data_IF_053256276906
#
_entry.id   IF_053256276906
#
_cell.length_a   1.000
_cell.length_b   1.000
_cell.length_c   1.000
_cell.angle_alpha   90.00
_cell.angle_beta   90.00
_cell.angle_gamma   90.00
#
_symmetry.space_group_name_H-M   'P 1'
#
loop_
_entity.id
_entity.type
_entity.pdbx_description
1 polymer ?
#
# COMPACT_ATOMS: atom_id res chain seq x y z
N UNK A 1 -17.29 8.06 11.85
CA UNK A 1 -17.46 7.38 12.44
C UNK A 1 -16.76 6.61 12.19
N UNK A 2 -15.51 5.64 12.01
CA UNK A 2 -14.92 4.63 11.54
C UNK A 2 -14.92 3.29 12.31
N UNK A 3 -15.83 2.38 11.69
CA UNK A 3 -16.07 1.16 12.40
C UNK A 3 -14.73 0.46 12.09
N UNK A 4 -14.15 -0.17 13.13
CA UNK A 4 -12.93 -0.86 13.27
C UNK A 4 -13.93 -2.13 13.99
N UNK A 5 -13.90 -3.19 13.37
CA UNK A 5 -14.34 -4.41 13.38
C UNK A 5 -13.16 -5.20 13.72
N UNK A 6 -12.84 -5.18 15.12
CA UNK A 6 -11.58 -5.65 15.85
C UNK A 6 -11.91 -7.51 15.60
N UNK A 7 -11.15 -8.76 14.15
CA UNK A 7 -11.83 -10.15 14.31
C UNK A 7 -10.69 -10.50 15.22
N UNK A 8 -11.06 -11.20 16.38
CA UNK A 8 -10.11 -12.40 16.91
C UNK A 8 -10.58 -13.26 16.54
N UNK A 9 -9.11 -13.69 16.15
CA UNK A 9 -8.99 -15.19 15.70
C UNK A 9 -8.25 -16.40 16.41
N UNK A 10 -8.86 -17.53 16.87
CA UNK A 10 -8.05 -18.41 17.54
C UNK A 10 -7.03 -18.87 16.95
N UNK A 11 -5.90 -19.73 17.59
CA UNK A 11 -4.48 -20.16 17.10
C UNK A 11 -5.26 -21.76 16.48
N UNK A 12 -6.01 -21.95 16.89
CA UNK A 12 -6.74 -23.21 16.11
C UNK A 12 -7.71 -22.82 14.62
N UNK A 13 -8.43 -21.92 14.76
CA UNK A 13 -8.74 -21.29 13.66
C UNK A 13 -7.62 -21.04 12.57
N UNK A 14 -6.80 -20.26 12.98
CA UNK A 14 -5.70 -19.94 11.75
C UNK A 14 -4.92 -20.72 11.07
N UNK A 15 -5.21 -22.43 11.74
CA UNK A 15 -4.44 -23.29 11.31
C UNK A 15 -5.50 -24.07 10.29
N UNK A 16 -6.56 -23.98 10.11
CA UNK A 16 -7.28 -24.72 9.52
C UNK A 16 -7.63 -24.21 8.00
N UNK A 17 -6.95 -24.92 7.43
CA UNK A 17 -7.38 -24.95 5.63
C UNK A 17 -8.01 -24.29 5.20
N UNK A 18 -9.51 -24.26 6.03
CA UNK A 18 -10.98 -23.36 5.65
C UNK A 18 -10.54 -21.74 6.19
N UNK A 19 -9.16 -21.61 6.81
CA UNK A 19 -8.95 -19.80 7.55
C UNK A 19 -7.89 -19.63 6.30
N UNK A 20 -7.46 -20.54 5.77
CA UNK A 20 -6.08 -20.33 4.71
C UNK A 20 -6.96 -20.02 3.81
N UNK A 21 -8.11 -20.84 3.07
CA UNK A 21 -8.93 -20.56 1.85
C UNK A 21 -9.85 -18.86 1.82
N UNK A 22 -10.00 -18.72 3.26
CA UNK A 22 -10.76 -17.01 3.68
C UNK A 22 -9.70 -16.27 3.46
N UNK A 23 -8.73 -16.79 3.81
CA UNK A 23 -7.60 -15.25 3.41
C UNK A 23 -7.22 -15.34 2.51
N UNK A 24 -7.29 -16.13 1.53
CA UNK A 24 -6.87 -16.71 0.13
C UNK A 24 -8.11 -15.77 -1.35
N UNK A 25 -9.20 -15.78 -0.54
CA UNK A 25 -10.36 -14.91 -1.03
C UNK A 25 -10.03 -13.90 -0.73
N UNK A 26 -9.51 -13.10 0.67
CA UNK A 26 -8.91 -11.49 0.59
C UNK A 26 -7.61 -11.30 -0.44
N UNK A 27 -7.23 -12.54 -0.85
CA UNK A 27 -5.86 -12.17 -0.89
C UNK A 27 -5.77 -12.80 -3.27
N UNK A 28 -6.97 -13.13 -3.22
CA UNK A 28 -7.89 -13.33 -4.23
C UNK A 28 -8.20 -12.24 -5.31
N UNK A 29 -7.26 -11.21 -5.74
CA UNK A 29 -7.22 -10.32 -6.76
C UNK A 29 -8.58 -9.72 -7.43
N UNK A 30 -9.26 -8.69 -6.40
CA UNK A 30 -9.93 -7.67 -7.27
C UNK A 30 -8.47 -7.36 -7.97
N UNK A 31 -8.78 -7.16 -9.00
CA UNK A 31 -7.81 -6.23 -9.64
C UNK A 31 -8.67 -5.28 -8.97
N UNK A 32 -6.90 -4.80 -8.05
CA UNK A 32 -7.35 -3.08 -7.29
C UNK A 32 -7.35 -2.86 -7.92
N UNK A 33 -8.16 -1.86 -8.98
CA UNK A 33 -7.85 -0.57 -9.95
C UNK A 33 -6.19 -0.09 -9.65
N UNK A 34 -5.68 0.22 -10.01
CA UNK A 34 -4.40 0.32 -10.10
C UNK A 34 -4.33 1.95 -9.69
N UNK A 35 -4.24 2.80 -8.73
CA UNK A 35 -4.26 3.88 -8.11
C UNK A 35 -3.38 4.35 -8.75
N UNK A 36 -2.90 4.16 -9.71
CA UNK A 36 -1.70 4.83 -11.15
C UNK A 36 -2.54 4.57 -12.46
N UNK A 37 -3.01 5.50 -13.14
CA UNK A 37 -3.39 5.84 -14.63
C UNK A 37 -2.09 5.28 -15.69
N UNK A 38 -2.13 4.47 -16.44
CA UNK A 38 -1.09 4.26 -17.58
C UNK A 38 -0.06 5.33 -17.72
N UNK A 39 -0.44 6.35 -17.95
CA UNK A 39 0.46 7.33 -17.78
C UNK A 39 1.31 8.19 -16.67
N UNK A 40 1.09 7.30 -15.87
CA UNK A 40 1.66 7.48 -14.44
C UNK A 40 1.71 7.99 -13.62
N UNK A 41 0.31 9.06 -13.99
CA UNK A 41 -0.05 9.62 -12.98
C UNK A 41 -1.61 9.16 -11.81
N UNK A 42 -1.29 9.15 -10.20
CA UNK A 42 -1.96 8.69 -9.47
C UNK A 42 -3.23 9.06 -9.68
N UNK A 43 -3.86 8.36 -9.22
CA UNK A 43 -5.33 7.90 -9.38
C UNK A 43 -5.80 8.71 -7.65
N UNK A 44 -5.87 10.02 -7.53
CA UNK A 44 -6.08 10.73 -5.99
C UNK A 44 -7.34 10.46 -5.73
N UNK A 45 -8.54 9.57 -6.57
CA UNK A 45 -9.70 9.94 -5.78
C UNK A 45 -9.74 8.07 -5.11
N UNK A 46 -9.15 7.44 -5.16
CA UNK A 46 -8.79 6.53 -4.32
C UNK A 46 -8.65 6.88 -2.68
N UNK A 47 -9.81 6.36 -1.91
CA UNK A 47 -9.53 7.04 -0.36
C UNK A 47 -8.20 6.77 0.36
N UNK A 48 -7.75 5.13 -0.02
CA UNK A 48 -6.50 4.26 0.42
C UNK A 48 -5.04 5.31 0.54
N UNK A 49 -5.03 6.61 -1.15
CA UNK A 49 -3.80 6.72 -0.76
C UNK A 49 -4.09 8.60 -0.49
N UNK A 50 -5.21 9.10 -0.59
CA UNK A 50 -5.51 10.59 0.30
C UNK A 50 -4.88 10.79 1.27
N UNK A 51 -4.81 9.64 2.17
CA UNK A 51 -4.20 9.96 3.70
C UNK A 51 -2.34 10.35 3.47
N UNK A 52 -1.62 9.70 2.67
CA UNK A 52 -0.18 9.53 2.21
C UNK A 52 0.30 10.83 1.55
N UNK A 53 -0.61 10.96 0.95
CA UNK A 53 -0.56 12.67 -0.26
C UNK A 53 -0.71 13.39 0.43
N UNK A 54 -1.65 13.76 1.06
CA UNK A 54 -2.00 15.07 2.49
C UNK A 54 -1.15 15.25 2.98
N UNK A 55 -0.10 14.60 3.54
CA UNK A 55 0.57 14.62 4.25
C UNK A 55 2.08 15.31 4.16
N UNK A 56 2.10 16.62 4.71
CA UNK A 56 3.31 17.12 4.66
C UNK A 56 4.39 16.83 3.88
N UNK A 57 5.10 15.48 3.68
CA UNK A 57 5.88 14.28 3.44
C UNK A 57 5.55 13.65 1.98
N UNK A 58 3.78 13.95 1.12
CA UNK A 58 3.59 13.54 0.20
C UNK A 58 4.02 13.46 -0.96
N UNK A 59 4.83 14.59 -1.43
CA UNK A 59 5.52 14.70 -2.86
C UNK A 59 6.31 13.32 -2.42
N UNK A 60 7.42 12.88 -1.30
CA UNK A 60 8.31 11.79 -1.86
C UNK A 60 7.40 11.11 -1.92
N UNK A 61 6.27 10.75 -1.00
CA UNK A 61 5.53 9.30 -1.30
C UNK A 61 5.01 9.17 -2.87
N UNK A 62 4.61 10.86 -3.30
CA UNK A 62 4.25 10.47 -4.90
C UNK A 62 5.16 9.80 -5.99
N UNK A 63 6.06 10.74 -5.49
CA UNK A 63 7.81 9.70 -6.79
C UNK A 63 7.71 8.32 -6.39
N UNK A 64 7.88 8.30 -4.67
CA UNK A 64 8.29 6.68 -4.55
C UNK A 64 7.29 5.81 -5.42
N UNK A 65 6.02 5.97 -5.45
CA UNK A 65 4.99 4.95 -5.82
C UNK A 65 4.85 5.30 -7.54
N UNK A 66 5.37 6.04 -8.00
CA UNK A 66 5.80 6.87 -9.49
C UNK A 66 6.84 5.61 -10.00
N UNK A 67 7.69 5.96 -8.81
CA UNK A 67 8.81 4.63 -9.37
C UNK A 67 8.73 3.67 -9.22
N UNK A 68 8.27 2.98 -8.19
CA UNK A 68 7.67 1.46 -7.72
C UNK A 68 6.59 1.23 -8.78
N UNK A 69 5.68 1.59 -9.35
CA UNK A 69 4.94 1.49 -10.31
C UNK A 69 5.70 0.83 -11.65
N UNK A 70 6.11 1.79 -12.37
CA UNK A 70 7.75 1.61 -13.34
C UNK A 70 8.54 0.91 -13.32
N UNK A 71 8.84 0.39 -12.18
CA UNK A 71 10.06 -0.52 -11.45
C UNK A 71 9.58 -1.93 -12.11
N UNK A 72 11.09 -2.40 -13.01
CA UNK A 72 10.70 -3.69 -13.92
C UNK A 72 12.24 -4.35 -12.93
N UNK A 73 12.70 -4.47 -11.72
CA UNK A 73 13.62 -5.08 -11.05
C UNK A 73 13.09 -5.85 -10.24
N UNK A 74 13.63 -6.75 -9.93
CA UNK A 74 13.05 -8.52 -9.13
C UNK A 74 14.06 -7.92 -7.58
N UNK A 75 13.45 -7.74 -6.44
CA UNK A 75 12.30 -7.69 -6.40
C UNK A 75 11.66 -6.18 -6.65
N UNK A 76 10.66 -5.72 -7.01
CA UNK A 76 9.72 -4.64 -7.89
C UNK A 76 9.98 -3.89 -7.05
N UNK A 77 10.34 -2.47 -7.27
CA UNK A 77 10.87 -1.30 -6.58
C UNK A 77 12.45 -1.10 -6.01
N UNK A 78 13.51 -2.31 -6.23
CA UNK A 78 14.66 -2.23 -5.38
C UNK A 78 15.53 -1.09 -5.74
N UNK A 79 14.91 -0.40 -7.09
CA UNK A 79 15.66 0.69 -7.89
C UNK A 79 15.09 1.95 -6.74
N UNK A 80 13.93 1.87 -6.40
CA UNK A 80 13.53 2.93 -5.90
C UNK A 80 13.11 3.20 -3.96
N UNK A 81 14.36 2.29 -3.71
CA UNK A 81 14.32 2.37 -2.29
C UNK A 81 14.86 3.71 -1.68
N UNK A 82 15.68 4.20 -1.95
CA UNK A 82 15.83 6.09 -1.82
C UNK A 82 15.25 7.24 -1.57
N UNK A 83 14.06 6.75 -2.49
CA UNK A 83 12.72 7.75 -2.82
C UNK A 83 11.49 7.40 -1.29
N UNK A 84 11.65 5.73 -0.81
CA UNK A 84 10.78 5.48 0.17
C UNK A 84 12.10 5.54 1.56
N UNK A 85 12.85 5.93 1.42
CA UNK A 85 13.62 6.56 2.99
C UNK A 85 13.38 7.78 2.99
N UNK A 86 13.44 8.74 1.89
CA UNK A 86 13.31 10.12 2.30
C UNK A 86 11.85 10.30 2.38
N UNK A 87 10.63 9.11 2.05
CA UNK A 87 9.65 9.82 2.75
C UNK A 87 9.67 9.27 4.40
N UNK A 88 10.29 8.06 4.71
CA UNK A 88 10.26 7.96 6.15
C UNK A 88 10.72 8.65 6.98
N UNK A 89 12.12 9.46 6.42
CA UNK A 89 12.96 10.41 7.05
C UNK A 89 12.00 11.89 7.13
N UNK A 90 11.32 11.87 6.50
CA UNK A 90 10.43 13.64 6.11
C UNK A 90 9.36 12.78 6.98
N UNK A 91 8.28 11.59 7.18
CA UNK A 91 7.38 11.13 8.38
C UNK A 91 8.29 11.55 9.47
N UNK A 92 9.50 10.74 9.74
CA UNK A 92 10.09 10.57 11.20
C UNK A 92 10.28 12.29 11.88
N UNK A 93 10.72 12.86 10.71
CA UNK A 93 11.05 14.54 11.77
C UNK A 93 9.42 15.49 11.12
N UNK A 94 8.54 14.96 11.20
CA UNK A 94 7.55 15.36 10.68
C UNK A 94 6.31 15.71 11.89
N UNK A 95 6.71 15.33 13.21
CA UNK A 95 6.18 15.59 14.55
C UNK A 95 5.80 16.88 14.87
#
# INVERSE_FOLDING_TARGET
MTHHKTITISKEEFDDKKSAKKYERYTAKEEAESGIRPDGSIDLSCPCMHSALSHRCGHFFRLAIRCFNGSTTKPKGNDCLELFKDHAICIKHSS
#
